data_IF_140530324916
#
_entry.id   IF_140530324916
#
_cell.length_a   1.000
_cell.length_b   1.000
_cell.length_c   1.000
_cell.angle_alpha   90.00
_cell.angle_beta   90.00
_cell.angle_gamma   90.00
#
_symmetry.space_group_name_H-M   'P 1'
#
loop_
_entity.id
_entity.type
_entity.pdbx_description
1 polymer ?
#
# COMPACT_ATOMS: atom_id res chain seq x y z
N UNK A 1 1.83 1.96 -29.49
CA UNK A 1 1.04 1.82 -28.53
C UNK A 1 1.98 1.81 -27.11
N UNK A 2 2.59 3.00 -26.51
CA UNK A 2 3.67 2.87 -25.78
C UNK A 2 2.95 2.08 -24.21
N UNK A 3 3.33 1.20 -23.57
CA UNK A 3 3.10 0.59 -22.16
C UNK A 3 3.33 1.52 -21.15
N UNK A 4 3.09 2.23 -20.11
CA UNK A 4 3.81 2.38 -18.79
C UNK A 4 3.79 1.59 -18.08
N UNK A 5 5.16 1.16 -17.41
CA UNK A 5 4.86 0.04 -16.31
C UNK A 5 5.17 0.60 -15.09
N UNK A 6 4.54 0.03 -13.68
CA UNK A 6 4.28 0.59 -12.86
C UNK A 6 4.43 -0.45 -11.48
N UNK A 7 5.43 -0.56 -10.63
CA UNK A 7 5.38 -1.43 -8.90
C UNK A 7 4.35 -1.20 -8.54
N UNK A 8 3.49 -2.07 -8.25
CA UNK A 8 2.69 -2.01 -6.36
C UNK A 8 2.91 -3.29 -5.90
N UNK A 9 2.17 -3.35 -4.53
CA UNK A 9 2.54 -3.97 -3.64
C UNK A 9 1.08 -4.69 -3.23
N UNK A 10 1.40 -5.68 -3.18
CA UNK A 10 0.14 -6.94 -2.24
C UNK A 10 0.01 -6.44 -0.70
N UNK A 11 -0.60 -4.95 -0.54
CA UNK A 11 -0.39 -5.00 0.64
C UNK A 11 -1.61 -5.88 2.00
N UNK A 12 -2.39 -6.70 1.14
CA UNK A 12 -3.51 -7.12 1.88
C UNK A 12 -2.72 -8.64 2.03
N UNK A 13 -1.65 -9.31 1.45
CA UNK A 13 -1.28 -10.23 1.63
C UNK A 13 0.42 -10.23 2.59
N UNK A 14 0.61 -8.82 2.63
CA UNK A 14 1.19 -8.47 3.95
C UNK A 14 0.71 -8.52 5.11
N UNK A 15 -0.25 -7.58 5.29
CA UNK A 15 -0.71 -7.95 6.24
C UNK A 15 -1.36 -9.12 6.84
N UNK A 16 -1.90 -9.97 6.13
CA UNK A 16 -2.44 -11.36 6.16
C UNK A 16 -1.09 -12.49 6.53
N UNK A 17 0.12 -12.26 5.94
CA UNK A 17 1.58 -12.94 6.28
C UNK A 17 2.17 -12.23 8.04
N UNK A 18 1.92 -10.77 8.22
CA UNK A 18 2.25 -10.46 9.48
C UNK A 18 1.10 -11.30 10.67
N UNK A 19 0.17 -11.33 10.03
CA UNK A 19 -1.18 -11.55 10.96
C UNK A 19 -0.86 -13.29 11.30
N UNK A 20 -0.20 -13.83 10.65
CA UNK A 20 0.18 -15.46 10.66
C UNK A 20 1.44 -15.59 11.56
N UNK A 21 2.54 -14.73 11.09
CA UNK A 21 4.07 -14.23 11.84
C UNK A 21 4.05 -13.62 13.63
N UNK A 22 3.20 -13.10 13.58
CA UNK A 22 3.03 -12.90 15.32
C UNK A 22 2.70 -13.44 16.00
N UNK A 23 1.21 -14.93 16.08
CA UNK A 23 1.56 -15.63 17.06
C UNK A 23 2.65 -16.43 17.25
N UNK A 24 3.63 -16.96 16.39
CA UNK A 24 4.86 -17.47 16.80
C UNK A 24 5.86 -16.62 16.98
N UNK A 25 6.12 -15.48 16.77
CA UNK A 25 7.00 -14.33 17.86
C UNK A 25 6.49 -14.38 19.53
N UNK A 26 5.00 -14.53 19.52
CA UNK A 26 4.30 -14.50 20.65
C UNK A 26 5.20 -15.52 21.45
N UNK A 27 4.83 -17.38 20.61
CA UNK A 27 5.78 -18.25 21.52
C UNK A 27 6.54 -18.28 21.71
N UNK A 28 7.42 -17.69 20.80
CA UNK A 28 8.89 -17.46 21.05
C UNK A 28 9.32 -16.93 22.38
N UNK A 29 8.25 -15.48 22.52
CA UNK A 29 8.73 -14.77 23.75
C UNK A 29 8.03 -15.44 24.99
N UNK A 30 6.91 -16.19 25.21
CA UNK A 30 6.85 -17.78 26.06
C UNK A 30 7.96 -17.63 26.51
N UNK A 31 8.54 -18.89 25.43
CA UNK A 31 9.35 -19.53 25.63
C UNK A 31 10.88 -18.73 26.35
N UNK A 32 11.20 -17.98 25.68
CA UNK A 32 11.97 -17.03 26.14
C UNK A 32 11.98 -16.54 27.90
N UNK A 33 10.69 -16.43 28.46
CA UNK A 33 10.47 -15.56 29.32
C UNK A 33 10.68 -17.37 30.39
N UNK A 34 10.00 -18.60 29.97
CA UNK A 34 9.94 -19.87 30.69
C UNK A 34 11.66 -20.24 31.23
N UNK A 35 12.29 -19.81 29.59
CA UNK A 35 13.64 -20.51 30.17
C UNK A 35 14.71 -19.17 30.93
N UNK A 36 14.05 -18.34 31.11
CA UNK A 36 15.14 -17.16 31.92
C UNK A 36 14.29 -17.11 33.26
N UNK A 37 13.24 -17.81 33.59
CA UNK A 37 12.69 -17.75 34.77
C UNK A 37 12.06 -16.21 35.19
N UNK A 38 11.60 -15.62 34.58
CA UNK A 38 11.48 -14.24 34.18
C UNK A 38 9.65 -14.32 34.40
N UNK A 39 9.21 -13.55 35.64
CA UNK A 39 7.49 -13.61 35.95
C UNK A 39 7.22 -12.67 34.50
N UNK A 40 5.83 -13.70 34.25
CA UNK A 40 5.35 -12.30 32.89
C UNK A 40 4.61 -11.13 33.40
N UNK A 41 4.63 -10.67 34.68
CA UNK A 41 4.21 -9.14 35.18
C UNK A 41 5.47 -8.15 35.28
N UNK A 42 6.92 -8.60 35.22
CA UNK A 42 7.84 -7.93 35.35
C UNK A 42 7.91 -6.88 34.05
N UNK A 43 8.38 -5.54 34.84
CA UNK A 43 8.39 -3.99 33.63
C UNK A 43 9.41 -4.80 32.64
N UNK A 44 10.52 -5.53 33.25
CA UNK A 44 11.94 -5.78 32.37
C UNK A 44 11.66 -6.95 30.93
N UNK A 45 10.44 -7.75 31.55
CA UNK A 45 9.91 -9.05 30.60
C UNK A 45 8.90 -7.82 29.47
N UNK A 46 8.46 -7.17 30.02
CA UNK A 46 7.64 -6.38 28.77
C UNK A 46 8.39 -5.15 28.11
N UNK A 47 9.16 -4.66 28.70
CA UNK A 47 10.34 -4.25 27.87
C UNK A 47 11.24 -5.28 27.17
N UNK A 48 11.47 -5.87 27.15
CA UNK A 48 11.98 -6.85 26.45
C UNK A 48 11.23 -7.70 25.45
N UNK A 49 10.25 -7.97 25.57
CA UNK A 49 9.05 -8.30 24.79
C UNK A 49 8.74 -7.11 23.36
N UNK A 50 8.30 -6.19 24.12
CA UNK A 50 8.09 -4.72 22.98
C UNK A 50 9.19 -4.62 22.15
N UNK A 51 10.81 -4.80 22.32
CA UNK A 51 12.01 -4.41 21.58
C UNK A 51 11.65 -5.71 20.71
N UNK A 52 11.83 -7.28 20.84
CA UNK A 52 11.82 -8.01 19.69
C UNK A 52 10.82 -7.81 19.09
N UNK A 53 9.36 -7.51 19.35
CA UNK A 53 8.54 -7.17 18.31
C UNK A 53 8.85 -5.82 17.51
N UNK A 54 9.21 -4.93 17.79
CA UNK A 54 9.79 -3.80 17.50
C UNK A 54 10.69 -4.13 16.58
N UNK A 55 11.65 -5.35 16.54
CA UNK A 55 12.83 -5.48 15.62
C UNK A 55 12.33 -6.44 14.39
N UNK A 56 11.42 -7.24 15.16
CA UNK A 56 10.98 -8.47 13.88
C UNK A 56 9.79 -7.63 13.18
N UNK A 57 9.15 -6.69 13.33
CA UNK A 57 8.35 -5.85 12.44
C UNK A 57 9.28 -4.56 11.14
N UNK A 58 10.53 -4.50 12.20
CA UNK A 58 11.14 -3.95 11.33
C UNK A 58 11.81 -4.83 10.32
N UNK A 59 12.78 -5.63 10.63
CA UNK A 59 12.57 -6.95 9.76
C UNK A 59 11.84 -7.23 8.98
N UNK A 60 10.71 -7.58 8.97
CA UNK A 60 9.55 -8.24 8.29
C UNK A 60 9.49 -6.78 7.37
N UNK A 61 8.79 -5.43 7.47
CA UNK A 61 9.06 -4.65 6.78
C UNK A 61 9.89 -4.69 5.72
N UNK A 62 11.13 -4.48 5.83
CA UNK A 62 12.60 -4.57 5.31
C UNK A 62 12.36 -5.34 4.15
N UNK A 63 12.32 -6.88 4.78
CA UNK A 63 12.02 -8.01 3.54
C UNK A 63 10.99 -7.86 2.51
N UNK A 64 9.79 -7.66 3.26
CA UNK A 64 8.31 -7.48 2.33
C UNK A 64 8.59 -6.17 1.55
N UNK A 65 9.43 -5.46 1.79
CA UNK A 65 8.89 -4.25 0.84
C UNK A 65 9.62 -4.19 -0.49
N UNK A 66 10.40 -5.62 -0.76
CA UNK A 66 11.26 -5.52 -2.44
C UNK A 66 10.99 -7.13 -2.61
N UNK A 67 10.55 -7.90 -1.83
CA UNK A 67 10.37 -9.36 -2.11
C UNK A 67 9.18 -9.67 -3.29
N UNK A 68 9.57 -10.65 -4.19
CA UNK A 68 8.63 -10.72 -5.19
C UNK A 68 7.15 -11.37 -4.86
N UNK A 69 7.37 -11.59 -3.97
CA UNK A 69 5.69 -12.12 -3.32
C UNK A 69 5.46 -11.70 -2.77
N UNK A 70 5.13 -9.49 -2.59
CA UNK A 70 4.35 -8.87 -2.28
C UNK A 70 4.81 -7.70 -2.97
N UNK A 71 5.99 -7.90 -4.17
CA UNK A 71 5.67 -6.68 -5.30
C UNK A 71 4.93 -7.46 -6.74
N UNK A 72 4.46 -6.47 -7.43
CA UNK A 72 3.68 -6.64 -8.73
C UNK A 72 3.56 -5.90 -9.59
N UNK A 73 3.72 -6.29 -11.07
CA UNK A 73 4.05 -4.79 -11.80
C UNK A 73 2.64 -5.22 -12.89
N UNK A 74 2.44 -4.17 -13.20
CA UNK A 74 0.94 -3.27 -13.87
C UNK A 74 2.16 -2.60 -14.79
N UNK A 75 0.80 -2.64 -15.50
CA UNK A 75 0.68 -1.58 -16.99
C UNK A 75 -0.02 -0.32 -17.09
N UNK A 76 -0.21 0.85 -17.59
CA UNK A 76 -1.28 1.55 -17.73
C UNK A 76 -0.92 1.99 -19.51
N UNK A 77 -2.10 2.40 -20.24
CA UNK A 77 -1.80 3.04 -21.25
C UNK A 77 -2.90 3.80 -21.93
N UNK A 78 -2.92 4.21 -22.67
CA UNK A 78 -3.61 5.39 -23.37
C UNK A 78 -4.53 4.26 -24.54
N UNK A 79 -5.74 4.46 -24.98
CA UNK A 79 -6.09 3.93 -26.24
C UNK A 79 -7.14 4.45 -26.67
N UNK A 80 -7.27 5.39 -27.71
CA UNK A 80 -8.48 6.50 -27.97
C UNK A 80 -8.83 7.34 -27.24
N UNK A 81 -8.33 7.17 -26.23
CA UNK A 81 -8.61 8.59 -25.77
C UNK A 81 -9.21 8.13 -23.98
N UNK A 82 -9.19 6.58 -24.12
CA UNK A 82 -9.32 5.78 -22.75
C UNK A 82 -8.25 4.88 -22.27
N UNK A 83 -7.78 5.47 -20.71
CA UNK A 83 -7.24 4.69 -20.12
C UNK A 83 -7.63 3.58 -19.79
N UNK A 84 -6.17 2.35 -20.14
CA UNK A 84 -6.15 1.46 -19.27
C UNK A 84 -5.63 0.88 -18.61
N UNK A 85 -5.73 0.08 -17.39
CA UNK A 85 -4.79 -0.64 -16.49
C UNK A 85 -4.93 -1.91 -16.34
N UNK A 86 -3.86 -2.18 -16.79
CA UNK A 86 -3.13 -3.87 -16.16
C UNK A 86 -2.87 -4.11 -15.13
N UNK A 87 -3.72 -4.63 -13.98
CA UNK A 87 -3.19 -5.42 -13.08
C UNK A 87 -3.16 -6.94 -13.18
N UNK A 88 -2.69 -7.38 -12.93
CA UNK A 88 -2.67 -8.73 -12.79
C UNK A 88 -2.61 -9.19 -13.96
N UNK A 89 -3.34 -10.66 -14.18
CA UNK A 89 -3.76 -11.02 -15.65
C UNK A 89 -5.37 -10.14 -16.32
N UNK A 90 -5.94 -9.08 -15.00
CA UNK A 90 -7.10 -7.83 -15.78
C UNK A 90 -6.81 -6.88 -16.39
N UNK A 91 -7.37 -6.73 -17.50
CA UNK A 91 -7.12 -5.23 -17.96
C UNK A 91 -8.68 -4.53 -17.36
N UNK A 92 -8.52 -3.48 -17.15
CA UNK A 92 -10.27 -2.44 -16.32
C UNK A 92 -9.38 -1.42 -17.66
N UNK A 93 -10.61 -0.83 -18.19
CA UNK A 93 -10.68 0.56 -18.82
C UNK A 93 -11.50 1.28 -18.25
N UNK A 94 -11.11 2.33 -18.25
CA UNK A 94 -11.16 3.51 -16.85
C UNK A 94 -12.17 4.37 -18.02
N UNK A 95 -13.19 4.32 -18.46
CA UNK A 95 -14.47 5.02 -19.65
C UNK A 95 -14.59 6.12 -18.76
N UNK A 96 -15.39 5.70 -17.22
CA UNK A 96 -15.77 6.74 -16.52
C UNK A 96 -15.47 6.59 -14.98
N UNK A 97 -14.55 7.63 -14.56
CA UNK A 97 -14.26 7.37 -13.36
C UNK A 97 -15.19 8.50 -12.58
N UNK A 98 -15.43 7.67 -11.37
CA UNK A 98 -16.58 8.42 -10.33
C UNK A 98 -15.83 9.08 -9.49
N UNK A 99 -14.61 8.35 -9.25
CA UNK A 99 -13.50 8.77 -8.10
C UNK A 99 -12.37 8.80 -7.97
N UNK A 100 -11.28 9.38 -8.04
CA UNK A 100 -10.32 9.20 -7.81
C UNK A 100 -9.36 10.11 -7.03
N UNK A 101 -8.52 8.76 -6.17
CA UNK A 101 -8.04 9.90 -4.35
C UNK A 101 -6.05 9.53 -4.67
N UNK A 102 -5.79 9.85 -4.29
CA UNK A 102 -4.42 10.16 -3.83
C UNK A 102 -4.07 10.05 -2.58
N UNK A 103 -3.40 9.57 -1.74
CA UNK A 103 -2.97 9.78 -0.47
C UNK A 103 -1.94 8.72 0.10
N UNK A 104 -1.41 9.33 0.62
CA UNK A 104 -0.19 8.28 1.61
C UNK A 104 -0.76 7.61 2.93
N UNK A 105 -0.32 6.27 2.62
CA UNK A 105 -0.54 5.51 3.86
C UNK A 105 0.70 4.88 5.15
N UNK A 106 0.43 5.16 6.08
CA UNK A 106 0.83 4.54 6.75
C UNK A 106 0.96 3.20 7.17
N UNK A 107 2.22 2.05 6.72
CA UNK A 107 1.99 1.29 7.04
C UNK A 107 2.67 0.49 8.15
N UNK A 108 2.14 -0.11 9.10
CA UNK A 108 2.59 -0.32 10.70
C UNK A 108 3.55 0.91 11.06
N UNK A 109 2.87 2.01 11.05
CA UNK A 109 3.46 3.05 11.70
C UNK A 109 4.52 3.75 11.07
N UNK A 110 5.58 2.64 10.78
CA UNK A 110 6.87 3.24 10.44
C UNK A 110 7.17 3.34 9.19
N UNK A 111 6.43 2.84 7.99
CA UNK A 111 6.92 3.16 6.69
C UNK A 111 5.70 3.76 6.14
N UNK A 112 5.48 4.97 4.76
CA UNK A 112 5.22 5.64 4.44
C UNK A 112 4.81 5.26 3.24
N UNK A 113 4.11 4.79 2.43
CA UNK A 113 3.65 4.55 0.79
C UNK A 113 2.04 5.36 0.25
N UNK A 114 2.44 5.43 -0.96
CA UNK A 114 1.67 6.26 -1.64
C UNK A 114 0.43 5.01 -2.17
N UNK A 115 -0.78 5.42 -2.10
CA UNK A 115 -2.04 4.91 -2.41
C UNK A 115 -2.66 5.30 -3.65
N UNK A 116 -2.61 4.85 -4.36
CA UNK A 116 -3.97 5.52 -5.66
C UNK A 116 -5.39 4.54 -5.65
N UNK A 117 -6.32 5.29 -5.39
CA UNK A 117 -7.22 4.47 -5.31
C UNK A 117 -8.43 5.22 -6.53
N UNK A 118 -8.69 4.18 -7.22
CA UNK A 118 -9.79 4.36 -8.40
C UNK A 118 -10.96 3.91 -8.45
N UNK A 119 -12.27 4.73 -8.79
CA UNK A 119 -13.55 3.87 -8.68
C UNK A 119 -14.17 4.21 -9.60
N UNK A 120 -14.56 3.30 -10.68
CA UNK A 120 -15.40 4.07 -11.98
C UNK A 120 -16.73 2.35 -11.78
N UNK A 121 -17.95 2.91 -11.93
CA UNK A 121 -18.87 2.26 -11.88
C UNK A 121 -19.06 1.98 -10.65
N UNK A 122 -19.14 0.54 -10.57
CA UNK A 122 -19.33 -0.42 -9.01
C UNK A 122 -18.22 -0.98 -8.70
N UNK A 123 -16.52 -0.77 -9.63
CA UNK A 123 -15.74 -1.03 -9.70
C UNK A 123 -14.73 -0.20 -8.72
N UNK A 124 -13.85 -0.90 -8.17
CA UNK A 124 -12.89 -0.41 -7.16
C UNK A 124 -11.47 -0.56 -7.68
N UNK A 125 -10.31 -0.31 -8.12
CA UNK A 125 -8.85 -0.87 -7.77
C UNK A 125 -7.81 0.23 -6.77
N UNK A 126 -7.14 -0.53 -5.99
CA UNK A 126 -6.32 -0.24 -5.21
C UNK A 126 -5.13 -0.53 -5.59
N UNK A 127 -4.19 0.84 -5.55
CA UNK A 127 -2.70 0.51 -5.52
C UNK A 127 -2.00 0.99 -4.64
N UNK A 128 -1.21 0.37 -4.12
CA UNK A 128 -0.42 0.63 -2.80
C UNK A 128 1.28 0.88 -3.50
N UNK A 129 2.08 2.18 -3.46
CA UNK A 129 3.52 2.30 -4.26
C UNK A 129 4.20 1.16 -3.75
N UNK A 130 4.83 0.66 -4.09
CA UNK A 130 6.56 0.01 -3.67
C UNK A 130 7.65 0.36 -2.85
N UNK A 131 7.70 1.62 -3.45
CA UNK A 131 8.58 2.86 -3.01
C UNK A 131 8.14 2.80 -1.67
N UNK A 132 8.45 3.26 -0.62
CA UNK A 132 8.49 3.90 0.49
C UNK A 132 9.59 4.93 1.17
N UNK A 133 9.47 5.57 1.40
CA UNK A 133 10.54 7.14 1.86
C UNK A 133 9.87 7.25 2.65
N UNK A 134 11.31 7.95 3.58
CA UNK A 134 10.91 8.78 5.20
C UNK A 134 10.10 9.67 4.70
N UNK A 135 9.89 10.67 3.69
CA UNK A 135 9.02 12.09 3.35
C UNK A 135 7.86 11.54 2.45
N UNK A 136 7.58 10.80 2.45
CA UNK A 136 6.39 10.22 1.17
C UNK A 136 4.93 10.94 1.87
N UNK A 137 4.80 12.09 0.70
CA UNK A 137 3.64 12.57 0.18
C UNK A 137 3.36 11.48 -0.58
N UNK A 138 2.06 11.56 -1.49
CA UNK A 138 1.46 10.89 -2.63
C UNK A 138 2.20 11.71 -3.38
N UNK A 139 2.76 12.62 -3.96
CA UNK A 139 3.09 13.66 -4.64
C UNK A 139 4.45 13.28 -4.92
N UNK A 140 5.23 12.08 -4.12
CA UNK A 140 6.75 11.61 -4.39
C UNK A 140 6.79 10.38 -5.13
N UNK A 141 4.96 9.70 -5.20
CA UNK A 141 5.49 8.21 -5.57
C UNK A 141 5.16 8.17 -7.17
N UNK A 142 5.47 7.09 -7.67
CA UNK A 142 5.59 6.58 -9.04
C UNK A 142 4.13 6.19 -9.64
N UNK A 143 3.00 6.24 -8.91
CA UNK A 143 1.25 6.45 -9.10
C UNK A 143 0.94 7.59 -9.19
N UNK A 144 1.75 8.86 -9.63
CA UNK A 144 1.54 10.09 -9.19
C UNK A 144 1.21 10.07 -10.91
N UNK A 145 2.16 9.88 -11.63
CA UNK A 145 2.25 10.15 -13.42
C UNK A 145 0.85 9.29 -13.82
N UNK A 146 0.04 8.33 -13.28
CA UNK A 146 -0.81 7.57 -13.71
C UNK A 146 -2.23 8.24 -13.31
N UNK A 147 -2.09 8.67 -11.66
CA UNK A 147 -2.86 9.62 -11.63
C UNK A 147 -3.36 11.03 -12.58
N UNK A 148 -2.24 11.93 -12.83
CA UNK A 148 -2.22 12.89 -13.89
C UNK A 148 -2.57 12.35 -14.95
N UNK A 149 -3.17 11.23 -15.60
CA UNK A 149 -2.97 10.76 -16.86
C UNK A 149 -4.15 10.59 -16.32
N UNK A 150 -5.01 9.83 -15.84
CA UNK A 150 -6.62 9.81 -15.24
C UNK A 150 -7.00 11.01 -15.60
N UNK A 151 -6.76 11.96 -14.89
CA UNK A 151 -7.42 13.24 -14.83
C UNK A 151 -7.56 14.11 -15.63
N UNK A 152 -6.06 13.74 -16.39
CA UNK A 152 -6.04 14.72 -18.07
C UNK A 152 -7.28 13.97 -19.18
N UNK A 153 -7.15 12.66 -19.06
CA UNK A 153 -8.51 11.73 -19.44
C UNK A 153 -10.13 11.56 -19.37
N UNK A 154 -10.06 12.27 -18.06
CA UNK A 154 -11.49 12.35 -17.01
C UNK A 154 -11.66 13.72 -16.82
N UNK A 155 -12.03 14.53 -17.44
CA UNK A 155 -12.34 16.15 -17.36
C UNK A 155 -13.48 16.38 -16.27
N UNK A 156 -14.24 15.06 -16.15
CA UNK A 156 -15.58 15.41 -15.66
C UNK A 156 -14.82 15.56 -14.13
N UNK A 157 -13.49 15.03 -13.55
CA UNK A 157 -13.45 14.51 -12.34
C UNK A 157 -13.41 16.34 -11.52
N UNK A 158 -13.61 16.91 -10.67
CA UNK A 158 -13.63 18.09 -10.05
C UNK A 158 -13.17 17.87 -8.96
N UNK A 159 -11.99 18.81 -8.65
CA UNK A 159 -11.65 18.42 -7.14
C UNK A 159 -12.04 18.86 -6.31
N UNK A 160 -11.91 18.17 -4.92
CA UNK A 160 -12.44 18.26 -3.42
C UNK A 160 -11.15 19.16 -2.70
N UNK A 161 -12.27 20.36 -2.43
CA UNK A 161 -11.34 21.17 -2.08
C UNK A 161 -10.75 21.03 -0.03
N UNK A 162 -11.64 20.20 -0.12
CA UNK A 162 -10.86 19.70 1.44
C UNK A 162 -10.18 18.68 1.86
N UNK A 163 -9.22 18.27 -0.19
CA UNK A 163 -8.33 16.92 0.26
C UNK A 163 -7.36 17.71 -0.92
N UNK A 164 -6.11 17.22 -0.43
CA UNK A 164 -5.41 17.25 -1.72
C UNK A 164 -5.28 15.45 -2.39
N UNK A 165 -5.26 16.10 -3.65
CA UNK A 165 -5.19 14.60 -4.69
C UNK A 165 -6.73 13.99 -4.60
N UNK A 166 -7.76 14.45 -4.36
CA UNK A 166 -9.35 13.89 -4.15
C UNK A 166 -10.46 14.24 -5.33
N UNK A 167 -10.66 13.53 -6.04
CA UNK A 167 -11.19 14.09 -6.95
C UNK A 167 -12.50 13.37 -7.54
N UNK A 168 -13.82 13.60 -7.48
CA UNK A 168 -15.03 13.19 -7.60
C UNK A 168 -15.92 13.68 -8.93
N UNK A 169 -16.54 12.82 -9.45
CA UNK A 169 -17.48 12.93 -10.67
C UNK A 169 -18.81 13.90 -10.18
N UNK A 170 -19.31 14.90 -10.94
CA UNK A 170 -20.53 15.42 -10.49
C UNK A 170 -21.97 14.46 -10.53
N UNK A 171 -21.81 13.40 -10.88
CA UNK A 171 -23.17 12.33 -11.15
C UNK A 171 -23.47 11.53 -10.26
#
# INVERSE_FOLDING_TARGET
MEKITFTYQRWFLRIVCAGIALPFVFIIQLFVAKLMDIEYANLWYCLICATIMLIWLYIYCKFTQKHPWFERTGAYWIEDGTVYIQKQNKIYELKKVNWLRGTTVSVYGMVKAGMLVIQFGKKKIILVSSQTTSVDSFANCKLLHMFETILEYNSELIKNDEFDFWYESKD
#
